data_IF_196749311103
#
_entry.id   IF_196749311103
#
_cell.length_a   1.000
_cell.length_b   1.000
_cell.length_c   1.000
_cell.angle_alpha   90.00
_cell.angle_beta   90.00
_cell.angle_gamma   90.00
#
_symmetry.space_group_name_H-M   'P 1'
#
loop_
_entity.id
_entity.type
_entity.pdbx_description
1 polymer ?
#
# COMPACT_ATOMS: atom_id res chain seq x y z
N UNK A 1 -21.28 3.48 -12.27
CA UNK A 1 -20.13 2.60 -13.19
C UNK A 1 -19.20 3.17 -12.05
N UNK A 2 -18.08 2.33 -11.57
CA UNK A 2 -17.30 2.49 -10.92
C UNK A 2 -15.96 2.34 -11.50
N UNK A 3 -14.56 2.62 -10.75
CA UNK A 3 -13.70 2.68 -11.93
C UNK A 3 -12.83 1.06 -11.29
N UNK A 4 -12.02 0.62 -12.59
CA UNK A 4 -11.49 -0.35 -12.06
C UNK A 4 -10.30 -0.40 -12.14
N UNK A 5 -9.49 -1.39 -11.26
CA UNK A 5 -7.91 -0.95 -11.37
C UNK A 5 -7.58 -2.69 -10.94
N UNK A 6 -6.30 -2.60 -12.10
CA UNK A 6 -5.67 -3.91 -12.51
C UNK A 6 -4.40 -3.82 -11.77
N UNK A 7 -4.20 -4.52 -11.05
CA UNK A 7 -2.89 -4.56 -9.80
C UNK A 7 -2.15 -6.26 -9.84
N UNK A 8 -1.03 -5.87 -10.08
CA UNK A 8 -0.27 -7.68 -9.37
C UNK A 8 -0.33 -7.55 -8.03
N UNK A 9 0.10 -9.10 -7.36
CA UNK A 9 0.18 -9.02 -6.16
C UNK A 9 0.48 -7.85 -4.99
N UNK A 10 -0.15 -8.05 -4.00
CA UNK A 10 -0.31 -7.05 -3.19
C UNK A 10 1.32 -6.83 -2.34
N UNK A 11 1.98 -8.02 -1.85
CA UNK A 11 3.12 -8.68 -1.51
C UNK A 11 4.26 -7.86 -1.93
N UNK A 12 3.96 -7.89 -2.82
CA UNK A 12 5.34 -7.25 -4.07
C UNK A 12 5.49 -6.81 -5.35
N UNK A 13 4.27 -6.20 -6.06
CA UNK A 13 4.15 -5.02 -6.30
C UNK A 13 3.99 -3.56 -6.17
N UNK A 14 5.52 -2.96 -6.15
CA UNK A 14 5.15 -1.58 -5.77
C UNK A 14 4.52 -0.80 -6.58
N UNK A 15 4.86 -1.14 -7.59
CA UNK A 15 3.85 0.02 -8.75
C UNK A 15 1.97 -0.31 -8.48
N UNK A 16 1.53 -1.31 -8.24
CA UNK A 16 0.09 -1.59 -7.51
C UNK A 16 -0.11 -0.41 -6.18
N UNK A 17 0.42 -0.83 -5.37
CA UNK A 17 0.72 -0.46 -3.96
C UNK A 17 0.52 1.37 -4.81
N UNK A 18 1.37 1.88 -4.95
CA UNK A 18 1.14 3.21 -5.41
C UNK A 18 -0.71 3.63 -6.18
N UNK A 19 -0.79 3.15 -7.54
CA UNK A 19 -1.94 3.20 -7.81
C UNK A 19 -3.19 2.84 -6.72
N UNK A 20 -3.16 1.80 -5.86
CA UNK A 20 -4.27 1.45 -5.31
C UNK A 20 -4.51 2.38 -3.65
N UNK A 21 -3.21 2.95 -3.26
CA UNK A 21 -3.39 3.87 -2.58
C UNK A 21 -3.76 5.31 -2.54
N UNK A 22 -3.97 5.54 -4.36
CA UNK A 22 -4.81 6.80 -4.73
C UNK A 22 -6.31 6.58 -4.60
N UNK A 23 -6.63 5.36 -4.56
CA UNK A 23 -7.93 4.96 -4.70
C UNK A 23 -8.32 5.10 -2.67
N UNK A 24 -7.67 3.84 -2.07
CA UNK A 24 -8.33 3.92 -0.82
C UNK A 24 -7.99 5.10 0.33
N UNK A 25 -6.38 5.32 0.55
CA UNK A 25 -6.55 6.65 1.28
C UNK A 25 -7.18 8.06 1.11
N UNK A 26 -7.46 8.30 -0.67
CA UNK A 26 -8.48 9.43 -0.53
C UNK A 26 -10.23 9.04 -0.23
N UNK A 27 -10.40 7.77 -0.56
CA UNK A 27 -12.14 7.82 -0.45
C UNK A 27 -12.77 7.51 -2.11
N UNK A 28 -11.87 7.22 -3.06
CA UNK A 28 -12.18 6.81 -4.33
C UNK A 28 -12.60 5.15 -3.88
N UNK A 29 -13.80 4.86 -4.59
CA UNK A 29 -14.61 3.72 -4.88
C UNK A 29 -13.74 3.32 -6.12
N UNK A 30 -13.16 2.02 -6.07
CA UNK A 30 -12.96 0.90 -7.35
C UNK A 30 -13.08 -0.83 -7.34
N UNK A 31 -13.17 -1.22 -8.44
CA UNK A 31 -13.28 -2.59 -8.45
C UNK A 31 -11.83 -2.62 -8.59
N UNK A 32 -11.43 -3.87 -7.58
CA UNK A 32 -9.89 -3.86 -8.06
C UNK A 32 -9.92 -5.49 -8.92
N UNK A 33 -8.81 -5.72 -9.64
CA UNK A 33 -9.14 -6.93 -10.72
C UNK A 33 -7.17 -7.17 -10.13
N UNK A 34 -6.90 -8.42 -9.50
CA UNK A 34 -5.74 -8.66 -9.26
C UNK A 34 -5.37 -9.57 -10.01
N UNK A 35 -3.94 -10.07 -10.26
CA UNK A 35 -3.10 -10.65 -11.41
C UNK A 35 -2.03 -11.77 -10.89
N UNK A 36 -1.70 -12.37 -10.69
CA UNK A 36 -0.33 -13.22 -10.05
C UNK A 36 0.14 -12.71 -11.43
N UNK A 37 1.84 -12.07 -10.62
CA UNK A 37 2.46 -11.71 -11.65
C UNK A 37 3.50 -12.96 -11.52
N UNK A 38 4.31 -12.64 -12.74
CA UNK A 38 5.34 -13.84 -13.74
C UNK A 38 4.70 -14.89 -13.97
N UNK A 39 3.03 -14.48 -14.20
CA UNK A 39 2.30 -15.65 -14.79
C UNK A 39 1.65 -15.35 -15.94
N UNK A 40 0.95 -15.37 -16.94
CA UNK A 40 -0.03 -15.18 -17.47
C UNK A 40 -1.21 -14.29 -17.74
N UNK A 41 -1.64 -14.52 -15.95
CA UNK A 41 -3.08 -14.04 -15.50
C UNK A 41 -2.85 -12.49 -15.93
N UNK A 42 -1.61 -11.99 -15.82
CA UNK A 42 -1.92 -10.34 -15.64
C UNK A 42 -1.72 -9.88 -17.25
N UNK A 43 -1.11 -10.62 -18.61
CA UNK A 43 -1.35 -10.61 -19.94
C UNK A 43 -2.95 -10.90 -20.12
N UNK A 44 -3.54 -12.21 -19.62
CA UNK A 44 -5.13 -12.39 -19.85
C UNK A 44 -5.83 -11.25 -19.43
N UNK A 45 -5.63 -10.79 -18.43
CA UNK A 45 -6.22 -9.40 -17.74
C UNK A 45 -6.53 -8.26 -18.11
N UNK A 46 -5.25 -7.68 -18.99
CA UNK A 46 -4.61 -6.90 -19.51
C UNK A 46 -5.20 -6.65 -21.23
N UNK A 47 -5.99 -8.07 -21.28
CA UNK A 47 -6.40 -7.75 -23.02
C UNK A 47 -8.01 -6.95 -23.11
N UNK A 48 -8.50 -6.86 -22.11
CA UNK A 48 -9.77 -5.81 -21.78
C UNK A 48 -9.09 -4.55 -21.18
N UNK A 49 -8.21 -4.21 -21.24
CA UNK A 49 -7.23 -3.08 -21.06
C UNK A 49 -6.39 -2.34 -22.09
N UNK A 50 -6.67 -2.63 -23.23
CA UNK A 50 -5.97 -2.14 -24.52
C UNK A 50 -5.47 -0.40 -24.40
N UNK A 51 -4.37 -0.08 -24.28
CA UNK A 51 -3.31 -0.94 -24.87
C UNK A 51 -1.78 -0.75 -23.89
N UNK A 52 -2.60 -1.10 -22.61
CA UNK A 52 -1.90 -1.73 -21.20
C UNK A 52 -1.50 -2.75 -21.33
N UNK A 53 0.27 -2.66 -20.52
CA UNK A 53 1.45 -3.61 -21.12
C UNK A 53 1.28 -4.02 -19.12
N UNK A 54 1.09 -3.08 -18.07
CA UNK A 54 2.00 -3.62 -16.76
C UNK A 54 0.58 -3.09 -15.51
N UNK A 55 0.72 -3.70 -14.98
CA UNK A 55 0.25 -3.04 -13.71
C UNK A 55 0.63 -1.82 -12.69
N UNK A 56 0.10 -0.96 -12.44
CA UNK A 56 -1.44 -0.92 -12.50
C UNK A 56 -1.79 0.14 -13.44
N UNK A 57 -3.19 -0.57 -14.02
CA UNK A 57 -3.61 0.15 -15.12
C UNK A 57 -5.29 0.42 -14.27
N UNK A 58 -5.72 1.60 -14.50
CA UNK A 58 -7.08 2.21 -14.32
C UNK A 58 -7.96 2.21 -15.63
N UNK A 59 -8.94 1.97 -15.28
CA UNK A 59 -10.39 1.85 -16.09
C UNK A 59 -11.38 3.20 -15.46
N UNK A 60 -11.56 3.70 -16.22
CA UNK A 60 -12.96 5.03 -16.04
C UNK A 60 -13.82 4.53 -15.78
N UNK A 61 -15.04 5.05 -15.41
CA UNK A 61 -16.90 4.75 -15.45
C UNK A 61 -17.50 4.80 -16.73
N UNK A 62 -16.40 5.52 -17.81
CA UNK A 62 -16.76 5.92 -19.31
C UNK A 62 -15.84 5.12 -19.95
N UNK A 63 -14.91 4.60 -19.75
CA UNK A 63 -14.07 2.99 -20.37
C UNK A 63 -12.77 3.92 -20.69
N UNK A 64 -12.44 5.06 -20.16
CA UNK A 64 -10.84 5.18 -20.62
C UNK A 64 -9.85 4.30 -20.11
N UNK A 65 -8.87 4.03 -20.69
CA UNK A 65 -7.86 3.45 -20.15
C UNK A 65 -6.66 3.94 -19.66
N UNK A 66 -6.80 4.11 -18.76
CA UNK A 66 -5.33 5.10 -18.18
C UNK A 66 -4.29 3.84 -17.47
N UNK A 67 -2.72 3.51 -18.07
CA UNK A 67 -1.66 3.16 -17.54
C UNK A 67 -0.86 4.26 -17.36
N UNK A 68 -0.15 3.35 -16.02
CA UNK A 68 1.16 4.47 -15.00
C UNK A 68 0.29 5.16 -14.06
N UNK A 69 1.30 4.79 -13.10
CA UNK A 69 0.87 5.32 -11.23
C UNK A 69 0.19 7.45 -11.71
N UNK A 70 1.63 7.89 -12.64
CA UNK A 70 1.43 9.26 -12.33
C UNK A 70 0.27 9.61 -13.15
N UNK A 71 0.15 8.72 -14.22
CA UNK A 71 -1.35 8.57 -15.36
C UNK A 71 -2.71 9.06 -14.53
N UNK A 72 -2.69 8.03 -13.56
CA UNK A 72 -3.89 7.38 -12.53
C UNK A 72 -4.24 8.83 -11.76
N UNK A 73 -2.69 9.30 -11.00
CA UNK A 73 -3.22 10.14 -10.15
C UNK A 73 -3.48 12.11 -10.45
N UNK A 74 -2.95 11.89 -12.04
CA UNK A 74 -3.29 13.26 -12.31
C UNK A 74 -5.22 13.11 -13.03
N UNK A 75 -5.34 12.05 -13.94
CA UNK A 75 -6.66 11.93 -13.68
C UNK A 75 -7.57 11.63 -12.67
N UNK A 76 -7.50 11.26 -12.12
CA UNK A 76 -8.01 11.17 -10.45
C UNK A 76 -8.21 12.11 -9.91
N UNK A 77 -7.32 13.02 -10.23
CA UNK A 77 -6.98 14.52 -8.85
C UNK A 77 -8.05 15.65 -10.37
N UNK A 78 -7.89 15.22 -11.38
CA UNK A 78 -8.61 16.17 -12.42
C UNK A 78 -9.99 15.92 -12.09
N UNK A 79 -10.61 14.27 -11.99
CA UNK A 79 -11.84 13.94 -12.04
C UNK A 79 -12.75 14.40 -10.40
N UNK A 80 -11.39 14.21 -9.70
CA UNK A 80 -12.00 14.69 -8.04
C UNK A 80 -11.02 15.84 -7.29
N UNK A 81 -11.23 16.88 -7.64
CA UNK A 81 -10.40 17.99 -7.38
C UNK A 81 -10.50 17.85 -5.90
N UNK A 82 -12.12 17.71 -5.05
CA UNK A 82 -11.52 17.94 -3.97
C UNK A 82 -11.41 16.79 -3.15
N UNK A 83 -11.15 15.68 -3.48
CA UNK A 83 -10.44 14.97 -2.62
C UNK A 83 -8.83 14.42 -1.96
N UNK A 84 -8.03 16.12 -2.41
CA UNK A 84 -7.03 16.13 -2.17
C UNK A 84 -5.47 15.55 -2.59
N UNK A 85 -5.89 14.96 -3.76
CA UNK A 85 -4.65 14.00 -4.63
C UNK A 85 -3.22 14.59 -4.65
N UNK A 86 -3.60 16.14 -4.97
CA UNK A 86 -2.27 17.09 -4.89
C UNK A 86 -2.83 18.29 -3.73
N UNK A 87 -1.78 18.85 -2.94
CA UNK A 87 -2.23 20.10 -2.23
C UNK A 87 -2.73 21.04 -3.30
N UNK A 88 -3.70 21.80 -2.17
CA UNK A 88 -4.78 22.96 -2.75
C UNK A 88 -3.85 24.38 -3.08
N UNK A 89 -2.72 24.32 -2.50
CA UNK A 89 -1.30 25.38 -2.14
C UNK A 89 -0.85 24.92 -3.34
N UNK A 90 -0.21 26.58 -4.58
CA UNK A 90 0.34 26.09 -5.51
C UNK A 90 2.05 25.50 -5.56
N UNK A 91 2.20 26.25 -4.30
CA UNK A 91 3.91 25.73 -4.14
C UNK A 91 3.96 24.61 -3.33
N UNK A 92 3.04 24.20 -3.05
CA UNK A 92 3.47 22.69 -2.27
C UNK A 92 2.99 21.65 -3.08
N UNK A 93 1.81 21.87 -4.74
CA UNK A 93 1.28 21.16 -5.35
C UNK A 93 2.83 21.14 -6.20
N UNK A 94 3.09 22.43 -6.74
CA UNK A 94 4.85 21.94 -7.39
C UNK A 94 5.95 21.17 -6.87
N UNK A 95 5.49 21.21 -5.42
CA UNK A 95 6.87 20.59 -4.26
C UNK A 95 6.58 18.98 -5.00
N UNK A 96 5.09 18.75 -3.98
CA UNK A 96 4.57 17.25 -4.92
C UNK A 96 4.96 16.97 -5.97
N UNK A 97 4.44 17.44 -6.90
CA UNK A 97 4.42 16.79 -8.57
C UNK A 97 6.02 16.70 -8.89
N UNK A 98 7.02 17.64 -8.35
CA UNK A 98 8.48 17.00 -9.04
C UNK A 98 8.70 16.07 -7.86
N UNK A 99 8.35 15.52 -6.06
CA UNK A 99 8.76 14.61 -5.84
C UNK A 99 7.96 13.10 -6.22
N UNK A 100 6.95 13.05 -6.99
CA UNK A 100 6.35 12.52 -7.72
C UNK A 100 7.28 11.54 -8.77
N UNK A 101 7.15 12.82 -9.80
CA UNK A 101 8.12 13.07 -10.88
C UNK A 101 9.48 12.06 -10.42
N UNK A 102 10.34 12.13 -9.84
CA UNK A 102 11.65 11.88 -9.51
C UNK A 102 11.73 10.39 -9.07
N UNK A 103 10.12 10.47 -8.30
CA UNK A 103 10.47 8.59 -7.89
C UNK A 103 9.59 7.73 -9.14
N UNK A 104 8.77 8.18 -9.66
CA UNK A 104 8.63 7.68 -10.79
C UNK A 104 9.45 7.11 -11.49
N UNK A 105 10.35 8.32 -11.78
CA UNK A 105 11.70 7.91 -13.03
C UNK A 105 12.61 7.53 -12.29
N UNK A 106 13.05 7.35 -11.02
CA UNK A 106 14.51 7.80 -10.62
C UNK A 106 14.74 6.06 -9.59
N UNK A 107 15.52 6.49 -8.44
CA UNK A 107 16.26 5.27 -7.60
C UNK A 107 16.22 3.71 -8.24
N UNK A 108 16.70 3.85 -9.55
CA UNK A 108 16.88 2.31 -9.51
C UNK A 108 17.48 1.47 -9.01
N UNK A 109 18.87 1.49 -8.43
CA UNK A 109 20.00 1.05 -8.02
C UNK A 109 18.73 0.54 -6.85
N UNK A 110 18.23 1.40 -5.68
CA UNK A 110 17.43 0.59 -4.24
C UNK A 110 16.41 0.18 -4.96
N UNK A 111 15.46 0.26 -5.97
CA UNK A 111 14.67 -0.31 -6.55
C UNK A 111 14.87 -2.23 -6.79
N UNK A 112 16.10 -1.97 -7.37
CA UNK A 112 16.56 -3.28 -8.45
C UNK A 112 16.98 -4.15 -6.85
N UNK A 113 17.73 -3.19 -6.40
CA UNK A 113 18.49 -4.41 -5.11
C UNK A 113 17.47 -4.71 -3.83
N UNK A 114 16.58 -3.77 -3.61
CA UNK A 114 15.37 -4.06 -2.75
C UNK A 114 14.12 -4.23 -3.25
N UNK A 115 14.33 -5.06 -4.09
CA UNK A 115 12.55 -5.20 -4.79
C UNK A 115 11.36 -5.40 -3.12
N UNK A 116 10.39 -5.10 -3.04
CA UNK A 116 9.40 -5.20 -2.11
C UNK A 116 8.70 -5.98 -2.01
N UNK A 117 8.90 -6.69 -0.86
CA UNK A 117 8.16 -8.12 -0.36
C UNK A 117 7.98 -7.17 1.16
N UNK A 118 6.45 -7.28 1.06
CA UNK A 118 6.16 -6.85 2.73
C UNK A 118 5.02 -8.49 3.69
N UNK A 119 6.02 -9.53 2.82
CA UNK A 119 5.68 -10.56 3.90
C UNK A 119 6.89 -10.66 5.01
N UNK A 120 8.23 -10.28 4.56
CA UNK A 120 9.53 -10.53 5.32
C UNK A 120 9.94 -8.95 5.74
N UNK A 121 11.05 -9.16 6.55
CA UNK A 121 12.02 -8.22 6.95
C UNK A 121 13.41 -8.73 7.25
N UNK A 122 14.10 -7.99 7.21
CA UNK A 122 15.37 -8.18 7.22
C UNK A 122 16.41 -7.73 8.50
N UNK A 123 17.02 -8.34 9.31
CA UNK A 123 18.05 -7.18 9.96
C UNK A 123 19.13 -5.94 9.25
N UNK A 124 19.62 -6.89 8.21
CA UNK A 124 20.74 -6.41 7.50
C UNK A 124 20.44 -6.49 6.08
N UNK A 125 20.96 -5.71 4.70
CA UNK A 125 21.17 -6.30 3.15
C UNK A 125 22.63 -5.62 2.80
N UNK A 126 22.92 -5.60 3.62
CA UNK A 126 24.38 -4.43 3.33
C UNK A 126 24.35 -4.10 1.79
N UNK A 127 23.91 -2.68 2.02
CA UNK A 127 23.39 -1.96 0.48
C UNK A 127 24.40 -1.21 0.54
N UNK A 128 24.82 -1.51 -1.43
CA UNK A 128 26.05 -1.31 -1.87
C UNK A 128 26.05 0.29 -2.21
N UNK A 129 27.28 0.64 -2.67
CA UNK A 129 27.34 2.43 -2.16
C UNK A 129 26.39 3.37 -3.46
N UNK A 130 26.13 3.05 -4.18
CA UNK A 130 24.78 3.46 -5.02
C UNK A 130 23.64 3.33 -4.51
N UNK A 131 22.85 2.43 -3.78
CA UNK A 131 21.68 2.38 -3.33
C UNK A 131 22.04 3.07 -1.88
N UNK A 132 22.89 3.43 -0.98
CA UNK A 132 23.60 4.41 -0.05
C UNK A 132 23.26 5.84 -0.96
N UNK A 133 23.38 5.95 -2.22
CA UNK A 133 23.57 7.21 -2.75
C UNK A 133 22.16 7.69 -3.08
N UNK A 134 21.65 6.35 -3.24
CA UNK A 134 19.79 6.76 -3.78
C UNK A 134 19.64 7.20 -2.37
N UNK A 135 19.67 6.71 -0.93
CA UNK A 135 19.20 6.97 0.36
C UNK A 135 19.64 8.29 0.62
N UNK A 136 20.51 9.06 0.68
CA UNK A 136 21.18 10.14 0.71
C UNK A 136 20.30 11.34 -0.35
N UNK A 137 19.63 10.88 -1.34
CA UNK A 137 18.81 11.58 -2.55
C UNK A 137 17.44 11.62 -2.10
N UNK A 138 17.31 10.86 -1.76
CA UNK A 138 16.24 10.19 -0.93
C UNK A 138 15.59 11.38 0.66
N UNK A 139 16.72 11.78 1.46
CA UNK A 139 16.84 12.10 2.49
C UNK A 139 17.05 13.81 2.05
N UNK A 140 17.67 14.17 1.57
CA UNK A 140 17.50 15.62 0.43
C UNK A 140 16.36 15.72 0.17
N UNK A 141 15.74 14.93 -0.59
CA UNK A 141 14.78 15.62 -1.21
C UNK A 141 13.33 15.84 -0.14
N UNK A 142 13.05 14.81 1.14
CA UNK A 142 12.03 14.87 1.75
C UNK A 142 12.31 15.96 3.00
N UNK A 143 13.49 16.25 2.80
CA UNK A 143 14.06 17.41 3.67
C UNK A 143 13.58 18.97 3.61
N UNK A 144 14.06 18.58 2.12
CA UNK A 144 13.77 19.81 0.67
C UNK A 144 12.31 20.24 0.89
N UNK A 145 11.51 19.52 0.51
CA UNK A 145 9.78 19.20 0.44
C UNK A 145 9.31 19.64 1.83
N UNK A 146 9.23 18.93 2.79
CA UNK A 146 8.98 19.39 4.11
C UNK A 146 9.41 20.67 4.59
N UNK A 147 10.34 21.38 4.49
CA UNK A 147 10.88 22.58 4.82
C UNK A 147 10.61 23.69 3.26
N UNK A 148 10.12 23.59 2.38
CA UNK A 148 9.43 24.10 1.05
C UNK A 148 8.42 24.56 0.97
N UNK A 149 7.93 23.27 1.64
CA UNK A 149 6.26 23.39 2.27
C UNK A 149 5.62 23.46 3.48
N UNK A 150 6.52 24.02 4.54
CA UNK A 150 6.60 24.15 6.11
C UNK A 150 5.62 23.26 6.11
N UNK A 151 6.14 21.73 5.90
CA UNK A 151 5.10 20.75 6.44
C UNK A 151 4.89 20.65 7.54
N UNK A 152 3.50 20.61 8.75
CA UNK A 152 3.61 20.60 10.14
C UNK A 152 3.00 19.11 10.48
N UNK A 153 2.54 18.17 9.41
CA UNK A 153 2.58 16.85 9.81
C UNK A 153 3.58 15.86 9.20
N UNK A 154 3.16 14.72 9.46
CA UNK A 154 4.31 13.60 9.31
C UNK A 154 4.42 13.49 7.69
N UNK A 155 3.88 13.87 6.76
CA UNK A 155 3.73 14.16 4.79
C UNK A 155 5.05 15.12 4.56
N UNK A 156 4.94 14.75 3.48
CA UNK A 156 6.09 15.58 2.87
C UNK A 156 5.51 17.20 1.93
N UNK A 157 4.33 17.36 2.08
CA UNK A 157 3.97 18.20 1.03
C UNK A 157 2.45 19.10 1.99
N UNK A 158 2.60 18.68 3.66
CA UNK A 158 0.93 19.09 4.37
C UNK A 158 0.16 17.74 4.48
N UNK A 159 -0.80 17.57 4.58
CA UNK A 159 -1.53 16.19 4.44
C UNK A 159 -1.09 15.14 3.38
N UNK A 160 -1.51 13.84 3.71
CA UNK A 160 -1.20 13.29 2.58
C UNK A 160 -1.70 13.43 1.49
N UNK A 161 -0.55 12.84 0.11
CA UNK A 161 -1.01 13.19 -1.17
C UNK A 161 -0.43 12.19 -2.26
N UNK A 162 -0.61 12.45 -3.33
CA UNK A 162 0.18 11.39 -4.11
C UNK A 162 1.90 11.25 -4.81
N UNK A 163 2.53 12.15 -3.81
CA UNK A 163 3.88 12.49 -3.44
C UNK A 163 3.95 11.52 -2.33
N UNK A 164 3.43 11.41 -1.70
CA UNK A 164 3.77 10.18 -0.42
C UNK A 164 2.84 8.26 -0.58
N UNK A 165 1.96 8.46 -1.74
CA UNK A 165 1.34 7.19 -2.09
C UNK A 165 3.09 6.52 -3.08
N UNK A 166 3.45 7.75 -3.84
CA UNK A 166 4.71 7.05 -4.77
C UNK A 166 5.99 7.02 -4.16
N UNK A 167 6.20 7.54 -2.92
CA UNK A 167 7.02 6.86 -1.86
C UNK A 167 6.82 5.92 -0.66
N UNK A 168 5.34 5.34 -0.68
CA UNK A 168 4.92 4.59 0.32
C UNK A 168 5.71 3.42 -0.13
N UNK A 169 6.10 2.53 -1.71
CA UNK A 169 6.99 1.44 -1.46
C UNK A 169 8.36 1.99 -1.24
N UNK A 170 8.51 2.95 -1.20
CA UNK A 170 10.35 3.17 -0.67
C UNK A 170 10.37 3.02 0.81
N UNK A 171 9.57 3.72 1.30
CA UNK A 171 9.13 3.41 2.83
C UNK A 171 9.30 2.62 3.25
N UNK A 172 8.35 1.44 2.80
CA UNK A 172 8.72 -0.42 2.89
C UNK A 172 9.75 -0.77 2.80
N UNK A 173 10.47 -0.46 1.75
CA UNK A 173 12.12 -0.92 1.92
C UNK A 173 13.06 -0.74 2.42
N UNK A 174 12.69 0.58 2.60
CA UNK A 174 13.78 1.40 4.08
C UNK A 174 13.51 0.66 5.37
N UNK A 175 12.06 -0.11 5.82
CA UNK A 175 11.62 -0.58 6.84
C UNK A 175 11.87 -2.09 6.69
N UNK A 176 11.80 -2.65 5.61
CA UNK A 176 11.76 -3.90 5.54
C UNK A 176 13.27 -4.52 5.22
N UNK A 177 14.12 -3.52 4.78
CA UNK A 177 15.90 -4.07 4.40
C UNK A 177 16.49 -3.60 5.35
N UNK A 178 15.60 -2.79 6.64
CA UNK A 178 16.53 -2.05 7.57
C UNK A 178 17.59 -1.64 7.06
N UNK A 179 17.23 -0.17 5.86
CA UNK A 179 18.02 0.58 5.25
C UNK A 179 18.50 1.73 6.60
N UNK A 180 20.11 2.47 6.17
CA UNK A 180 20.31 3.69 7.16
C UNK A 180 19.57 4.63 6.56
N UNK A 181 19.00 5.41 7.32
CA UNK A 181 18.91 6.39 7.00
C UNK A 181 18.58 7.57 8.08
N UNK A 182 18.29 8.78 8.40
CA UNK A 182 18.39 9.53 9.58
C UNK A 182 17.17 9.84 10.29
N UNK A 183 17.34 10.20 11.34
CA UNK A 183 15.81 10.44 12.32
C UNK A 183 14.71 10.75 11.25
N UNK A 184 14.58 11.74 10.57
CA UNK A 184 13.75 12.76 10.23
C UNK A 184 13.25 11.74 8.81
N UNK A 185 13.75 10.90 8.12
CA UNK A 185 13.30 9.67 7.03
C UNK A 185 12.89 8.85 7.29
N UNK A 186 13.23 8.14 9.34
CA UNK A 186 12.34 7.28 9.64
C UNK A 186 11.66 7.36 10.27
N UNK A 187 11.20 8.67 10.54
CA UNK A 187 9.63 9.36 11.35
C UNK A 187 8.63 9.53 9.81
N UNK A 188 9.05 9.80 8.25
CA UNK A 188 8.32 9.88 7.44
C UNK A 188 8.10 8.04 7.15
N UNK A 189 9.29 7.03 7.47
CA UNK A 189 9.48 5.89 7.24
C UNK A 189 7.98 5.07 8.05
N UNK A 190 8.18 5.50 9.33
CA UNK A 190 6.93 4.83 10.68
C UNK A 190 6.02 5.62 10.15
N UNK A 191 5.24 6.66 9.43
CA UNK A 191 4.08 7.69 9.24
C UNK A 191 3.81 6.61 8.15
N UNK A 192 4.35 6.13 7.07
CA UNK A 192 3.73 5.21 5.94
C UNK A 192 3.35 4.07 6.65
N UNK A 193 4.05 3.34 7.44
CA UNK A 193 3.97 1.96 8.00
C UNK A 193 2.77 2.11 8.97
N UNK A 194 2.30 3.14 9.51
CA UNK A 194 1.15 3.08 10.63
C UNK A 194 -0.12 3.90 9.70
N UNK A 195 0.20 4.01 8.77
CA UNK A 195 -0.84 4.75 7.43
C UNK A 195 -2.00 3.35 7.52
N UNK A 196 -3.51 4.32 7.39
CA UNK A 196 -4.15 2.86 7.68
C UNK A 196 -4.71 1.93 6.18
N UNK A 197 -4.22 2.80 5.62
CA UNK A 197 -4.45 1.83 3.81
C UNK A 197 -2.98 1.22 3.58
N UNK A 198 -1.97 1.71 4.06
CA UNK A 198 -0.85 0.65 4.12
C UNK A 198 -0.97 -0.57 4.87
N UNK A 199 -1.26 -0.76 5.89
CA UNK A 199 -1.86 -1.67 7.04
C UNK A 199 -2.72 -2.61 5.70
N UNK A 200 -3.85 -2.13 5.88
CA UNK A 200 -5.02 -2.82 4.93
C UNK A 200 -4.41 -3.46 3.79
N UNK A 201 -3.62 -3.10 2.94
CA UNK A 201 -2.39 -3.24 1.58
C UNK A 201 -2.00 -4.66 2.25
N UNK A 202 -0.82 -4.11 3.18
CA UNK A 202 -0.28 -5.08 3.65
C UNK A 202 -0.71 -6.62 3.93
N UNK A 203 -2.21 -6.45 5.13
CA UNK A 203 -2.46 -7.25 5.63
C UNK A 203 -3.72 -8.12 4.10
N UNK A 204 -3.95 -7.60 3.45
CA UNK A 204 -4.26 -8.29 2.18
C UNK A 204 -3.12 -9.20 1.43
N UNK A 205 -2.04 -8.42 1.55
CA UNK A 205 -0.80 -9.05 0.97
C UNK A 205 -0.24 -10.33 1.88
N UNK A 206 -0.43 -10.44 2.83
CA UNK A 206 -0.24 -11.21 3.92
C UNK A 206 -0.89 -12.81 3.26
N UNK A 207 -2.43 -12.88 3.22
CA UNK A 207 -2.93 -13.64 2.79
C UNK A 207 -3.32 -14.12 1.23
N UNK A 208 -2.58 -12.76 0.25
CA UNK A 208 -2.96 -13.03 -0.82
C UNK A 208 -2.18 -14.26 -1.62
N UNK A 209 -2.66 -15.40 -2.23
CA UNK A 209 -1.36 -16.69 -2.72
C UNK A 209 -0.48 -16.67 -2.32
N UNK A 210 0.56 -17.76 -2.40
CA UNK A 210 1.55 -18.62 -2.23
C UNK A 210 2.96 -17.45 -2.61
N UNK A 211 3.70 -17.51 -1.75
CA UNK A 211 5.28 -16.81 -1.83
C UNK A 211 5.67 -16.96 -2.98
N UNK A 212 6.22 -15.77 -3.37
CA UNK A 212 7.08 -15.81 -4.73
C UNK A 212 8.62 -15.42 -4.44
N UNK A 213 9.71 -16.74 -4.67
CA UNK A 213 10.68 -17.07 -4.40
C UNK A 213 11.63 -15.96 -5.03
N UNK A 214 11.54 -15.08 -5.78
CA UNK A 214 11.98 -14.03 -6.87
C UNK A 214 12.20 -13.17 -5.90
N UNK A 215 11.39 -12.74 -4.89
CA UNK A 215 11.15 -11.48 -3.96
C UNK A 215 11.94 -12.38 -2.77
N UNK A 216 12.23 -13.23 -2.69
CA UNK A 216 13.06 -13.70 -1.05
C UNK A 216 14.58 -13.21 -1.52
N UNK A 217 15.48 -12.61 -0.34
CA UNK A 217 16.30 -12.86 0.11
C UNK A 217 17.30 -14.04 1.18
N UNK A 218 17.98 -14.02 0.80
CA UNK A 218 18.86 -15.21 1.63
C UNK A 218 19.34 -14.25 2.95
N UNK A 219 18.51 -13.05 3.63
CA UNK A 219 19.36 -12.49 4.80
C UNK A 219 18.37 -12.89 5.92
N UNK A 220 19.47 -12.48 6.97
CA UNK A 220 19.16 -13.39 8.54
C UNK A 220 17.44 -11.96 8.66
N UNK A 221 16.38 -12.87 8.81
CA UNK A 221 15.49 -12.33 8.85
C UNK A 221 14.71 -11.61 10.66
N UNK A 222 13.86 -10.53 10.74
CA UNK A 222 13.51 -9.87 11.86
C UNK A 222 11.92 -9.58 11.90
N UNK A 223 11.50 -9.33 12.77
CA UNK A 223 10.07 -9.36 12.75
C UNK A 223 9.57 -7.73 12.26
N UNK A 224 8.56 -8.03 12.03
CA UNK A 224 8.13 -6.44 11.20
C UNK A 224 8.18 -5.39 11.61
N UNK A 225 8.58 -4.17 11.45
CA UNK A 225 9.09 -2.62 12.01
C UNK A 225 8.07 -2.06 11.93
N UNK A 226 6.50 -2.65 11.53
CA UNK A 226 5.66 -1.73 12.06
C UNK A 226 4.95 -1.95 13.14
N UNK A 227 3.68 -1.05 13.21
CA UNK A 227 2.52 -1.95 14.38
C UNK A 227 2.30 -3.14 14.66
N UNK A 228 2.42 -3.75 15.35
CA UNK A 228 1.90 -4.97 15.89
C UNK A 228 0.65 -5.12 16.14
N UNK A 229 0.03 -6.06 14.91
CA UNK A 229 -1.34 -6.38 15.18
C UNK A 229 -2.18 -7.04 16.20
N UNK A 230 -3.06 -6.63 16.96
CA UNK A 230 -3.55 -7.32 17.66
C UNK A 230 -3.86 -8.93 17.85
N UNK A 231 -3.10 -10.11 18.86
CA UNK A 231 -3.26 -11.20 18.56
C UNK A 231 -4.56 -11.97 18.34
N UNK A 232 -4.92 -12.13 17.54
CA UNK A 232 -5.82 -13.21 16.62
C UNK A 232 -5.61 -14.22 16.47
N UNK A 233 -6.67 -15.14 16.32
CA UNK A 233 -6.79 -16.55 15.64
C UNK A 233 -7.99 -17.21 15.38
N UNK A 234 -7.84 -18.64 14.27
CA UNK A 234 -8.74 -18.60 13.75
C UNK A 234 -10.01 -19.47 15.23
N UNK A 235 -11.15 -19.29 14.52
CA UNK A 235 -11.86 -20.15 15.57
C UNK A 235 -13.22 -20.53 14.43
N UNK A 236 -13.89 -21.92 15.05
CA UNK A 236 -15.93 -22.20 14.88
C UNK A 236 -16.47 -21.09 14.56
N UNK A 237 -17.18 -21.24 13.79
CA UNK A 237 -18.49 -20.39 13.51
C UNK A 237 -19.56 -20.59 14.91
N UNK A 238 -19.43 -21.10 16.19
CA UNK A 238 -19.71 -21.30 17.13
C UNK A 238 -20.41 -19.73 17.91
N UNK A 239 -21.55 -19.01 18.47
CA UNK A 239 -21.48 -18.14 19.19
C UNK A 239 -20.58 -16.52 18.79
N UNK A 240 -21.06 -16.93 17.38
CA UNK A 240 -19.93 -15.48 17.00
C UNK A 240 -20.94 -14.29 17.51
N UNK A 241 -20.30 -13.29 17.92
CA UNK A 241 -21.02 -11.67 18.41
C UNK A 241 -21.69 -10.99 17.40
N UNK A 242 -21.44 -11.77 15.70
CA UNK A 242 -22.13 -10.35 14.68
C UNK A 242 -23.16 -11.97 13.42
N UNK A 243 -24.10 -11.63 13.20
CA UNK A 243 -24.61 -12.64 12.22
C UNK A 243 -24.09 -12.29 10.49
N UNK A 244 -23.59 -11.52 10.57
CA UNK A 244 -23.15 -10.53 8.90
C UNK A 244 -21.73 -10.06 9.28
N UNK A 245 -21.02 -10.46 8.10
CA UNK A 245 -19.53 -9.96 7.93
C UNK A 245 -19.36 -8.81 7.90
N UNK A 246 -17.93 -7.97 9.07
CA UNK A 246 -18.28 -6.44 8.85
C UNK A 246 -17.67 -6.00 7.89
N UNK A 247 -17.21 -7.30 6.95
CA UNK A 247 -16.66 -6.39 5.53
C UNK A 247 -17.58 -6.78 4.24
N UNK A 248 -18.42 -7.04 4.49
CA UNK A 248 -19.47 -7.38 2.76
C UNK A 248 -20.87 -7.25 3.33
N UNK A 249 -21.17 -7.23 4.81
CA UNK A 249 -22.72 -7.30 5.11
C UNK A 249 -23.58 -9.14 4.87
N UNK A 250 -22.28 -9.87 4.16
CA UNK A 250 -23.14 -10.70 3.96
C UNK A 250 -22.69 -12.07 5.22
N UNK A 251 -23.37 -13.23 5.18
CA UNK A 251 -23.78 -14.54 6.34
C UNK A 251 -22.86 -14.87 6.59
N UNK A 252 -22.36 -15.57 7.76
CA UNK A 252 -20.83 -15.52 8.27
C UNK A 252 -21.27 -17.28 7.71
N UNK A 253 -19.87 -17.67 7.54
CA UNK A 253 -19.07 -18.90 7.44
C UNK A 253 -17.90 -18.93 7.42
N UNK A 254 -17.52 -18.36 8.18
CA UNK A 254 -15.73 -18.35 9.00
C UNK A 254 -15.43 -17.46 10.01
N UNK A 255 -14.84 -17.36 11.49
CA UNK A 255 -14.47 -17.02 12.17
C UNK A 255 -13.29 -16.47 12.63
N UNK A 256 -12.98 -15.84 13.40
CA UNK A 256 -11.55 -15.72 14.23
C UNK A 256 -12.02 -15.00 15.31
N UNK A 257 -10.86 -15.94 16.57
CA UNK A 257 -11.49 -15.05 18.09
C UNK A 257 -10.19 -14.51 17.85
N UNK A 258 -10.66 -13.04 19.15
CA UNK A 258 -9.73 -12.21 19.51
C UNK A 258 -10.37 -11.58 21.43
N UNK A 259 -8.91 -11.83 21.88
CA UNK A 259 -9.06 -11.44 23.48
C UNK A 259 -10.54 -12.32 24.08
N UNK A 260 -10.95 -13.63 23.68
CA UNK A 260 -12.21 -14.52 24.04
C UNK A 260 -13.12 -14.76 23.30
N UNK A 261 -13.14 -13.26 22.75
CA UNK A 261 -14.09 -12.81 21.86
C UNK A 261 -14.63 -14.06 20.39
N UNK A 262 -15.64 -14.51 19.59
CA UNK A 262 -15.69 -14.52 18.41
C UNK A 262 -16.50 -13.74 17.45
N UNK A 263 -16.16 -13.63 15.96
CA UNK A 263 -16.21 -12.80 15.31
C UNK A 263 -16.13 -13.26 14.09
N UNK A 264 -17.84 -13.28 13.39
CA UNK A 264 -18.47 -13.84 11.88
C UNK A 264 -18.03 -13.16 10.79
N UNK A 265 -17.19 -13.78 9.77
CA UNK A 265 -17.07 -13.28 8.37
C UNK A 265 -17.88 -14.08 7.29
N UNK A 266 -18.25 -13.88 6.31
CA UNK A 266 -18.71 -14.23 5.18
C UNK A 266 -17.96 -15.19 4.37
N UNK A 267 -16.19 -14.90 4.47
CA UNK A 267 -14.94 -16.03 3.20
C UNK A 267 -14.18 -15.92 4.54
N UNK A 268 -13.40 -17.03 3.66
CA UNK A 268 -11.69 -16.88 4.70
C UNK A 268 -10.78 -15.77 4.14
N UNK A 269 -11.03 -15.14 3.01
CA UNK A 269 -9.82 -14.19 2.83
C UNK A 269 -10.67 -12.63 4.14
N UNK A 270 -11.82 -12.29 4.04
CA UNK A 270 -12.56 -11.78 4.90
C UNK A 270 -11.44 -11.84 6.38
N UNK A 271 -11.65 -13.09 6.77
CA UNK A 271 -11.31 -13.36 7.97
C UNK A 271 -9.82 -13.42 8.54
N UNK A 272 -8.81 -14.08 7.30
CA UNK A 272 -7.69 -13.64 7.31
C UNK A 272 -7.02 -12.73 6.97
N UNK A 273 -7.32 -11.70 6.06
CA UNK A 273 -7.47 -10.07 6.57
C UNK A 273 -7.52 -9.58 7.59
N UNK A 274 -8.36 -9.36 8.39
CA UNK A 274 -8.41 -9.01 9.50
C UNK A 274 -8.13 -9.57 10.69
N UNK A 275 -7.43 -11.26 10.53
CA UNK A 275 -6.58 -11.71 11.35
C UNK A 275 -4.97 -11.46 11.55
N UNK A 276 -4.48 -11.14 9.99
CA UNK A 276 -3.51 -10.60 9.52
C UNK A 276 -2.72 -8.92 10.23
N UNK A 277 -4.24 -8.02 10.22
CA UNK A 277 -4.23 -6.87 11.07
C UNK A 277 -5.94 -6.11 11.17
N UNK A 278 -6.14 -6.89 12.37
CA UNK A 278 -7.66 -6.48 13.04
C UNK A 278 -7.87 -4.89 13.29
N UNK A 279 -6.79 -3.73 13.14
CA UNK A 279 -6.74 -2.65 13.46
C UNK A 279 -7.02 -2.19 12.24
N UNK A 280 -6.55 -2.64 10.98
CA UNK A 280 -6.53 -2.02 9.94
C UNK A 280 -7.77 -1.92 9.17
N UNK A 281 -9.28 -1.96 9.50
CA UNK A 281 -10.37 -2.44 9.36
C UNK A 281 -11.22 -1.22 10.29
N UNK A 282 -11.60 -0.40 10.31
CA UNK A 282 -12.54 0.32 11.06
C UNK A 282 -13.81 -0.08 11.09
N UNK A 283 -14.62 -0.74 10.14
CA UNK A 283 -15.62 -1.46 10.51
C UNK A 283 -16.04 -2.57 11.63
N UNK A 284 -14.79 -3.59 11.58
CA UNK A 284 -14.54 -4.67 12.30
C UNK A 284 -14.40 -3.70 13.55
N UNK A 285 -12.82 -3.04 13.95
CA UNK A 285 -13.02 -2.02 15.31
C UNK A 285 -14.18 -1.52 15.91
N UNK A 286 -15.15 -0.85 15.26
CA UNK A 286 -16.32 -0.82 15.86
C UNK A 286 -16.98 -1.76 15.89
N UNK A 287 -17.28 -2.83 15.62
CA UNK A 287 -17.77 -4.09 16.47
C UNK A 287 -17.25 -4.84 17.14
N UNK A 288 -15.71 -4.19 17.48
CA UNK A 288 -15.10 -5.59 18.49
C UNK A 288 -15.35 -4.34 19.95
N UNK A 289 -15.44 -2.94 19.58
CA UNK A 289 -15.63 -2.11 20.80
C UNK A 289 -17.27 -1.86 20.92
N UNK A 290 -17.78 -2.43 20.48
CA UNK A 290 -19.89 -2.80 20.66
C UNK A 290 -19.59 -4.05 21.10
#
# INVERSE_FOLDING_TARGET
MTYDLVIGDRAYSSWSLRGWLLFDAFGIPVRTLSARLYTDELACVLKDFFPARTAPTMRTPEGSIVPETIAIAEELATRHPGAGIWPTDPHARATARVLAAEMHAGFTALRSFCPMNLRVSYTDCQPPPDVLADLRRLETLWSWARETTHSATPWLCGAYSAADAFFAPVASRIATYNLPVNADAMLYVNAHLAHPSFRRWRAMGLVDGADQEFYRRDYPRRDWPGPVPLPAGPADCADTVNATCPCSGQPVTHALQLYGRRFGFCNAFCRDKTLADAEAWPKFMALYHS
#
